data_IF_050240762885
#
_entry.id   IF_050240762885
#
_cell.length_a   1.000
_cell.length_b   1.000
_cell.length_c   1.000
_cell.angle_alpha   90.00
_cell.angle_beta   90.00
_cell.angle_gamma   90.00
#
_symmetry.space_group_name_H-M   'P 1'
#
loop_
_entity.id
_entity.type
_entity.pdbx_description
1 polymer ?
#
# COMPACT_ATOMS: atom_id res chain seq x y z
N UNK A 1 29.81 2.17 0.47
CA UNK A 1 28.38 2.41 0.82
C UNK A 1 28.54 1.33 1.98
N UNK A 2 28.25 1.62 3.50
CA UNK A 2 28.62 0.31 4.26
C UNK A 2 27.10 -0.61 4.42
N UNK A 3 26.26 0.53 4.52
CA UNK A 3 24.53 -0.66 4.87
C UNK A 3 23.26 -0.07 4.13
N UNK A 4 23.39 -0.46 3.02
CA UNK A 4 22.23 -0.35 2.18
C UNK A 4 20.99 -0.14 2.61
N UNK A 5 20.92 -1.73 3.51
CA UNK A 5 19.16 -1.92 3.56
C UNK A 5 19.27 -0.75 5.08
N UNK A 6 20.21 -0.25 5.67
CA UNK A 6 19.58 0.60 6.80
C UNK A 6 19.26 2.21 6.01
N UNK A 7 20.00 2.39 4.89
CA UNK A 7 19.67 3.25 3.94
C UNK A 7 18.29 3.23 3.49
N UNK A 8 17.82 2.24 3.14
CA UNK A 8 16.61 1.90 2.55
C UNK A 8 15.52 2.24 3.40
N UNK A 9 15.10 1.07 4.69
CA UNK A 9 14.61 1.77 6.08
C UNK A 9 14.52 3.14 6.16
N UNK A 10 15.75 4.01 6.07
CA UNK A 10 15.51 5.21 6.58
C UNK A 10 15.02 5.96 5.60
N UNK A 11 15.27 6.33 4.20
CA UNK A 11 14.41 6.84 3.17
C UNK A 11 12.87 6.08 2.87
N UNK A 12 12.78 5.06 3.25
CA UNK A 12 11.14 4.81 3.56
C UNK A 12 10.53 5.36 4.99
N UNK A 13 10.72 5.59 5.81
CA UNK A 13 10.37 6.40 6.72
C UNK A 13 10.44 7.84 6.57
N UNK A 14 11.28 8.28 5.44
CA UNK A 14 11.36 9.52 5.02
C UNK A 14 10.52 10.53 3.90
N UNK A 15 10.31 8.76 3.42
CA UNK A 15 9.22 8.98 2.55
C UNK A 15 7.61 8.71 3.20
N UNK A 16 7.00 8.13 4.02
CA UNK A 16 6.10 8.16 4.64
C UNK A 16 5.74 9.29 5.50
N UNK A 17 6.97 10.24 6.11
CA UNK A 17 6.64 11.49 6.85
C UNK A 17 6.52 12.69 5.76
N UNK A 18 6.91 12.25 4.48
CA UNK A 18 7.13 13.42 3.53
C UNK A 18 5.36 13.58 2.90
N UNK A 19 5.11 12.36 3.03
CA UNK A 19 3.75 11.79 2.60
C UNK A 19 2.60 12.28 3.52
N UNK A 20 2.65 12.26 4.87
CA UNK A 20 1.86 12.37 5.71
C UNK A 20 1.80 13.93 5.71
N UNK A 21 3.07 15.08 5.51
CA UNK A 21 3.00 16.14 6.08
C UNK A 21 2.16 16.94 4.48
N UNK A 22 2.62 16.33 3.58
CA UNK A 22 2.11 16.97 1.95
C UNK A 22 0.57 16.97 2.19
N UNK A 23 0.11 15.39 2.32
CA UNK A 23 -1.28 15.33 2.37
C UNK A 23 -1.88 16.20 3.67
N UNK A 24 -1.08 16.30 4.81
CA UNK A 24 -1.61 17.95 6.06
C UNK A 24 -2.03 19.13 4.92
N UNK A 25 -0.98 19.44 4.40
CA UNK A 25 -0.92 20.78 3.80
C UNK A 25 -1.74 21.05 2.46
N UNK A 26 -2.23 19.66 1.80
CA UNK A 26 -3.12 19.76 1.08
C UNK A 26 -4.79 19.21 1.73
N UNK A 27 -5.16 19.67 2.78
CA UNK A 27 -5.99 19.38 3.18
C UNK A 27 -6.88 17.81 2.96
N UNK A 28 -5.76 17.12 2.86
CA UNK A 28 -6.07 15.92 2.50
C UNK A 28 -5.38 14.61 3.51
N UNK A 29 -5.35 15.12 4.78
CA UNK A 29 -4.96 14.28 5.64
C UNK A 29 -5.21 13.05 5.74
N UNK A 30 -6.69 12.48 5.72
CA UNK A 30 -6.87 11.69 5.96
C UNK A 30 -6.41 10.28 4.55
N UNK A 31 -5.96 10.84 3.34
CA UNK A 31 -5.74 9.97 2.21
C UNK A 31 -3.80 9.99 2.82
N UNK A 32 -3.43 10.60 3.68
CA UNK A 32 -1.81 10.48 3.68
C UNK A 32 -1.75 9.09 4.62
N UNK A 33 -2.55 8.81 5.85
CA UNK A 33 -2.69 8.13 6.49
C UNK A 33 -3.06 6.41 6.02
N UNK A 34 -2.80 5.30 6.62
CA UNK A 34 -3.41 3.98 6.04
C UNK A 34 -4.77 3.55 5.88
N UNK A 35 -5.55 4.62 5.80
CA UNK A 35 -6.72 4.47 5.20
C UNK A 35 -6.61 5.27 3.81
N UNK A 36 -6.04 6.21 3.33
CA UNK A 36 -5.79 6.64 2.09
C UNK A 36 -4.89 5.52 1.60
N UNK A 37 -4.29 4.95 2.14
CA UNK A 37 -3.16 3.53 1.35
C UNK A 37 -4.17 2.72 0.95
N UNK A 38 -4.96 1.93 1.79
CA UNK A 38 -6.18 1.39 1.47
C UNK A 38 -6.71 1.25 0.14
N UNK A 39 -7.22 2.26 0.14
CA UNK A 39 -8.06 2.78 -0.84
C UNK A 39 -7.16 3.08 -2.45
N UNK A 40 -5.91 3.73 -2.11
CA UNK A 40 -5.04 3.76 -3.19
C UNK A 40 -4.61 2.54 -3.82
N UNK A 41 -4.60 1.29 -2.66
CA UNK A 41 -4.16 -0.28 -3.01
C UNK A 41 -5.61 -1.00 -3.95
N UNK A 42 -6.37 -1.01 -3.14
CA UNK A 42 -7.83 -1.26 -3.62
C UNK A 42 -7.88 -0.83 -5.00
N UNK A 43 -7.68 0.44 -5.17
CA UNK A 43 -8.36 1.17 -6.59
C UNK A 43 -7.43 0.94 -7.75
N UNK A 44 -5.94 0.92 -6.84
CA UNK A 44 -5.03 0.04 -8.16
C UNK A 44 -5.01 -1.23 -8.90
N UNK A 45 -4.89 -1.81 -7.80
CA UNK A 45 -5.21 -3.58 -7.92
C UNK A 45 -6.54 -3.73 -8.73
N UNK A 46 -7.97 -2.93 -8.80
CA UNK A 46 -8.95 -2.91 -9.60
C UNK A 46 -8.33 -2.78 -10.74
N UNK A 47 -7.61 -1.32 -10.94
CA UNK A 47 -7.47 -0.92 -12.37
C UNK A 47 -6.54 -2.08 -13.25
N UNK A 48 -6.22 -3.26 -12.17
CA UNK A 48 -5.09 -3.86 -12.94
C UNK A 48 -6.06 -5.31 -12.72
N UNK A 49 -7.48 -5.33 -12.87
CA UNK A 49 -8.03 -6.37 -12.55
C UNK A 49 -7.89 -7.42 -11.59
N UNK A 50 -7.71 -6.95 -10.52
CA UNK A 50 -6.95 -7.68 -9.45
C UNK A 50 -8.19 -7.56 -8.33
N UNK A 51 -8.36 -8.14 -7.25
CA UNK A 51 -9.92 -8.48 -6.48
C UNK A 51 -8.05 -8.17 -5.49
N UNK A 52 -9.31 -7.52 -4.10
CA UNK A 52 -7.96 -7.58 -2.80
C UNK A 52 -8.80 -7.75 -1.86
N UNK A 53 -7.93 -8.48 -1.10
CA UNK A 53 -8.11 -8.77 0.14
C UNK A 53 -7.64 -8.42 1.19
N UNK A 54 -8.08 -9.00 3.15
CA UNK A 54 -7.88 -8.19 4.25
C UNK A 54 -6.23 -8.75 4.21
N UNK A 55 -5.87 -9.81 3.89
CA UNK A 55 -4.57 -10.02 3.76
C UNK A 55 -3.53 -9.78 3.36
N UNK A 56 -3.98 -9.33 2.06
CA UNK A 56 -3.36 -8.44 0.67
C UNK A 56 -3.24 -6.83 1.65
N UNK A 57 -4.00 -6.48 2.23
CA UNK A 57 -3.66 -5.08 2.83
C UNK A 57 -2.61 -5.37 4.32
N UNK A 58 -2.80 -6.68 4.65
CA UNK A 58 -1.44 -6.62 5.92
C UNK A 58 -0.22 -7.11 5.36
N UNK A 59 0.04 -7.57 4.09
CA UNK A 59 1.08 -7.88 3.47
C UNK A 59 1.81 -6.43 3.00
N UNK A 60 1.15 -5.79 2.07
CA UNK A 60 0.77 -4.48 1.09
C UNK A 60 1.32 -3.10 2.62
N UNK A 61 0.82 -3.08 3.65
CA UNK A 61 1.19 -2.48 4.64
C UNK A 61 2.21 -2.72 5.73
N UNK A 62 2.43 -3.70 5.39
CA UNK A 62 3.23 -4.66 6.39
C UNK A 62 3.09 -4.14 7.89
N UNK A 63 1.51 -4.67 8.23
CA UNK A 63 0.93 -4.68 9.42
C UNK A 63 0.43 -6.13 9.88
N UNK A 64 0.43 -6.31 11.27
CA UNK A 64 -0.51 -7.48 11.68
C UNK A 64 -1.63 -7.34 11.21
N UNK A 65 -1.81 -9.01 11.31
CA UNK A 65 -2.98 -9.21 10.99
C UNK A 65 -4.61 -8.84 11.27
N UNK A 66 -4.30 -8.54 13.17
CA UNK A 66 -5.20 -7.43 13.80
C UNK A 66 -4.86 -5.90 13.89
N UNK A 67 -4.34 -5.42 13.36
CA UNK A 67 -3.74 -4.01 13.30
C UNK A 67 -4.98 -3.80 11.83
N UNK A 68 -4.32 -4.53 10.77
CA UNK A 68 -5.03 -4.86 9.49
C UNK A 68 -6.72 -4.73 9.50
N UNK A 69 -7.22 -5.84 10.41
CA UNK A 69 -8.66 -6.29 10.70
C UNK A 69 -9.40 -4.78 11.60
N UNK A 70 -8.97 -4.21 12.09
CA UNK A 70 -8.97 -3.10 13.01
C UNK A 70 -9.18 -1.81 12.05
N UNK A 71 -8.45 -2.17 10.96
CA UNK A 71 -8.36 -0.74 9.99
C UNK A 71 -9.51 -0.92 9.40
N UNK A 72 -9.38 -1.99 8.57
CA UNK A 72 -10.31 -2.03 7.72
C UNK A 72 -11.89 -2.06 8.00
N UNK A 73 -12.21 -3.01 9.65
CA UNK A 73 -13.80 -2.73 10.51
C UNK A 73 -13.94 -1.44 10.90
N UNK A 74 -12.87 -0.38 10.84
CA UNK A 74 -13.12 1.18 10.50
C UNK A 74 -13.87 1.80 9.86
N UNK A 75 -12.89 1.36 8.72
CA UNK A 75 -13.11 1.95 7.45
C UNK A 75 -14.67 1.55 6.97
N UNK A 76 -14.79 -0.06 6.96
CA UNK A 76 -16.44 -0.02 6.42
C UNK A 76 -17.60 0.54 7.43
N UNK A 77 -17.15 0.40 8.87
CA UNK A 77 -18.10 1.41 9.79
C UNK A 77 -18.18 2.66 8.82
N UNK A 78 -17.54 3.28 8.35
CA UNK A 78 -17.05 5.09 7.92
C UNK A 78 -17.83 4.82 6.97
N UNK A 79 -18.28 3.95 6.55
CA UNK A 79 -18.93 4.29 4.83
C UNK A 79 -17.48 3.86 3.37
N UNK A 80 -16.31 4.10 4.25
CA UNK A 80 -15.43 4.00 3.01
C UNK A 80 -15.07 3.03 1.81
N UNK A 81 -15.19 1.52 2.76
CA UNK A 81 -15.78 0.21 2.07
C UNK A 81 -17.17 -0.28 2.46
N UNK A 82 -16.51 -1.38 1.96
CA UNK A 82 -18.34 -2.97 2.30
C UNK A 82 -17.05 -3.76 2.00
N UNK A 83 -17.53 -4.92 2.73
CA UNK A 83 -16.67 -6.39 2.70
C UNK A 83 -17.52 -7.41 1.96
N UNK A 84 -17.16 -8.23 1.37
CA UNK A 84 -17.84 -9.47 0.32
C UNK A 84 -17.23 -10.56 1.06
N UNK A 85 -17.91 -11.48 1.07
CA UNK A 85 -17.00 -12.66 1.44
C UNK A 85 -16.82 -13.69 0.57
N UNK A 86 -15.73 -14.20 0.27
CA UNK A 86 -15.61 -14.99 -0.95
C UNK A 86 -16.80 -15.88 -1.06
N UNK A 87 -17.28 -16.56 -2.23
CA UNK A 87 -17.74 -17.51 -2.61
C UNK A 87 -17.24 -18.54 -2.74
N UNK A 88 -16.00 -18.68 -2.21
CA UNK A 88 -14.96 -20.01 -2.77
C UNK A 88 -14.59 -20.04 -1.23
N UNK A 89 -13.92 -18.85 -0.22
CA UNK A 89 -13.07 -19.56 0.89
C UNK A 89 -14.02 -18.22 2.07
N UNK A 90 -15.29 -18.95 2.88
CA UNK A 90 -15.88 -18.01 3.33
C UNK A 90 -15.32 -17.68 4.82
N UNK A 91 -13.84 -17.86 4.71
CA UNK A 91 -12.88 -16.60 5.62
C UNK A 91 -12.23 -15.91 5.01
N UNK A 92 -12.37 -15.79 3.65
CA UNK A 92 -11.59 -14.93 2.92
C UNK A 92 -12.69 -13.71 2.75
N UNK A 93 -12.19 -12.31 3.25
CA UNK A 93 -12.72 -11.31 3.21
C UNK A 93 -12.27 -10.55 1.92
N UNK A 94 -13.69 -9.72 0.72
CA UNK A 94 -12.50 -9.13 -0.43
C UNK A 94 -13.28 -7.67 0.23
N UNK A 95 -12.37 -6.50 -0.31
CA UNK A 95 -12.73 -5.34 -0.37
C UNK A 95 -12.84 -4.60 -1.17
N UNK A 96 -13.99 -3.62 -1.42
CA UNK A 96 -14.78 -3.22 -2.20
C UNK A 96 -14.73 -1.00 -1.55
N UNK A 97 -14.56 -0.88 -2.93
CA UNK A 97 -14.93 0.68 -2.62
C UNK A 97 -16.18 1.00 -2.71
N UNK A 98 -16.92 1.62 -1.65
CA UNK A 98 -18.02 2.58 -1.78
C UNK A 98 -18.07 3.95 -3.32
N UNK A 99 -19.12 4.13 -2.94
CA UNK A 99 -19.38 5.27 -3.97
C UNK A 99 -18.75 6.40 -3.70
N UNK A 100 -18.86 6.36 -2.43
CA UNK A 100 -18.23 7.59 -1.39
C UNK A 100 -16.41 7.73 -1.73
N UNK A 101 -16.49 6.35 -1.33
CA UNK A 101 -15.01 6.58 -1.59
C UNK A 101 -14.15 6.74 -3.09
N UNK A 102 -14.97 6.38 -4.53
CA UNK A 102 -14.34 6.59 -5.39
C UNK A 102 -14.93 7.68 -6.19
N UNK A 103 -15.41 8.85 -5.35
CA UNK A 103 -15.54 10.34 -5.74
C UNK A 103 -14.23 10.46 -5.70
N UNK A 104 -13.69 10.37 -4.35
CA UNK A 104 -12.00 10.84 -3.99
C UNK A 104 -11.26 10.47 -4.56
N UNK A 105 -11.51 9.17 -5.53
CA UNK A 105 -10.27 8.69 -5.65
C UNK A 105 -9.68 9.34 -6.72
N UNK A 106 -10.26 10.23 -7.71
CA UNK A 106 -9.60 11.23 -8.13
C UNK A 106 -8.18 11.98 -7.47
N UNK A 107 -8.62 12.79 -6.76
CA UNK A 107 -7.71 13.55 -5.80
C UNK A 107 -6.54 12.74 -5.01
N UNK A 108 -7.13 11.37 -4.91
CA UNK A 108 -6.28 10.27 -4.28
C UNK A 108 -4.87 9.76 -5.15
N UNK A 109 -5.41 9.64 -6.88
CA UNK A 109 -4.40 9.27 -7.59
C UNK A 109 -3.46 10.45 -7.83
N UNK A 110 -4.39 11.67 -8.01
CA UNK A 110 -3.55 12.75 -8.16
C UNK A 110 -2.61 13.39 -7.50
N UNK A 111 -2.97 13.11 -6.02
CA UNK A 111 -2.11 13.02 -5.10
C UNK A 111 -0.90 11.79 -5.07
N UNK A 112 -0.49 10.71 -4.69
CA UNK A 112 0.01 10.04 -4.88
C UNK A 112 0.99 9.66 -6.05
N UNK A 113 0.39 10.62 -7.15
CA UNK A 113 0.96 10.27 -8.50
C UNK A 113 2.12 11.91 -8.54
N UNK A 114 1.52 13.00 -8.34
CA UNK A 114 2.76 13.94 -7.41
C UNK A 114 3.78 13.75 -6.63
N UNK A 115 3.50 12.56 -5.98
CA UNK A 115 4.40 12.23 -4.47
C UNK A 115 5.46 11.52 -5.57
N UNK A 116 4.95 10.46 -6.47
CA UNK A 116 5.77 9.94 -7.49
C UNK A 116 6.75 10.47 -8.31
N UNK A 117 6.20 11.77 -9.01
CA UNK A 117 6.55 12.05 -9.75
C UNK A 117 7.65 13.23 -8.95
N UNK A 118 7.89 13.98 -7.82
CA UNK A 118 8.89 14.39 -7.64
C UNK A 118 9.58 13.96 -6.73
N UNK A 119 9.39 12.53 -6.28
CA UNK A 119 10.63 11.40 -5.59
C UNK A 119 11.44 10.49 -6.68
N UNK A 120 10.60 10.15 -7.96
CA UNK A 120 11.38 9.75 -9.53
C UNK A 120 12.17 10.84 -10.08
N UNK A 121 11.97 12.50 -9.41
CA UNK A 121 12.67 13.60 -10.30
C UNK A 121 14.43 13.35 -10.62
N UNK A 122 14.54 12.95 -11.64
CA UNK A 122 16.03 12.82 -12.48
C UNK A 122 16.00 11.15 -12.23
N UNK A 123 15.66 10.30 -11.82
CA UNK A 123 15.86 8.78 -12.10
C UNK A 123 15.65 8.35 -13.98
N UNK A 124 16.23 8.12 -14.52
CA UNK A 124 16.10 7.55 -15.48
C UNK A 124 15.76 6.30 -15.72
N UNK A 125 15.01 6.46 -16.85
CA UNK A 125 14.52 4.91 -17.08
C UNK A 125 14.97 3.27 -17.46
N UNK A 126 15.87 3.54 -17.17
CA UNK A 126 16.96 2.40 -17.02
C UNK A 126 17.40 2.41 -15.80
N UNK A 127 17.81 3.28 -14.89
CA UNK A 127 18.10 3.41 -13.47
C UNK A 127 16.79 2.39 -13.01
N UNK A 128 15.40 2.98 -13.23
CA UNK A 128 14.12 2.26 -12.27
C UNK A 128 13.91 1.29 -12.96
N UNK A 129 14.45 0.53 -13.80
CA UNK A 129 14.20 -0.63 -14.41
C UNK A 129 15.33 -1.57 -13.70
N UNK A 130 16.58 -1.24 -13.74
CA UNK A 130 17.77 -1.60 -12.51
C UNK A 130 16.99 -1.76 -11.18
N UNK A 131 16.68 -0.89 -11.00
CA UNK A 131 15.90 -0.57 -9.25
C UNK A 131 14.72 -1.44 -8.99
N UNK A 132 13.95 -2.01 -9.75
CA UNK A 132 12.63 -2.82 -10.30
C UNK A 132 13.11 -4.11 -10.24
N UNK A 133 14.45 -4.84 -11.26
CA UNK A 133 14.90 -5.82 -11.04
C UNK A 133 15.31 -6.32 -9.49
N UNK A 134 16.46 -5.12 -8.85
CA UNK A 134 16.85 -5.23 -7.54
C UNK A 134 15.93 -5.59 -6.76
N UNK A 135 14.73 -4.81 -6.58
CA UNK A 135 13.79 -5.08 -5.60
C UNK A 135 12.66 -6.11 -5.57
N UNK A 136 12.62 -6.61 -7.00
CA UNK A 136 12.07 -7.93 -7.19
C UNK A 136 12.98 -9.58 -6.44
N UNK A 137 14.68 -9.18 -6.05
CA UNK A 137 15.47 -10.16 -5.96
C UNK A 137 15.35 -9.84 -4.32
N UNK A 138 15.15 -8.98 -3.67
CA UNK A 138 14.50 -8.57 -2.15
C UNK A 138 13.83 -9.41 -2.01
N UNK A 139 12.80 -9.28 -3.06
CA UNK A 139 11.11 -10.21 -2.46
C UNK A 139 10.95 -11.37 -2.36
N UNK A 140 12.34 -12.02 -3.24
CA UNK A 140 12.42 -13.07 -3.46
C UNK A 140 13.21 -13.90 -2.14
N UNK A 141 14.22 -12.58 -1.43
CA UNK A 141 15.10 -13.36 -0.34
C UNK A 141 14.12 -13.27 0.75
N UNK A 142 13.07 -12.21 0.81
CA UNK A 142 12.02 -12.16 2.16
C UNK A 142 11.42 -13.29 2.08
N UNK A 143 10.82 -13.76 1.04
CA UNK A 143 10.07 -15.16 0.85
C UNK A 143 10.59 -16.27 1.18
N UNK A 144 11.92 -16.37 0.85
CA UNK A 144 12.87 -17.70 1.39
C UNK A 144 12.45 -17.57 3.14
N UNK A 145 13.26 -16.02 3.12
CA UNK A 145 13.61 -16.21 4.73
C UNK A 145 12.41 -16.76 5.62
N UNK A 146 11.14 -16.25 5.56
CA UNK A 146 9.85 -16.47 5.87
C UNK A 146 9.25 -18.00 5.17
N UNK A 147 9.66 -18.66 4.65
CA UNK A 147 9.67 -20.18 4.68
C UNK A 147 10.41 -21.08 5.24
N UNK A 148 11.74 -20.72 5.27
CA UNK A 148 12.63 -21.10 6.26
C UNK A 148 12.24 -21.09 8.18
N UNK A 149 11.78 -19.74 8.59
CA UNK A 149 11.58 -19.69 9.82
C UNK A 149 9.97 -20.31 9.81
N UNK A 150 9.55 -21.13 9.02
CA UNK A 150 7.45 -21.13 9.25
C UNK A 150 8.13 -23.35 9.10
N UNK A 151 9.31 -23.70 8.69
CA UNK A 151 9.86 -24.88 8.74
C UNK A 151 11.07 -25.34 10.58
N UNK A 152 11.01 -24.10 11.60
CA UNK A 152 11.35 -24.47 12.69
C UNK A 152 10.38 -24.07 13.83
#
# INVERSE_FOLDING_TARGET
MEKPLLEFKRFGRKTQRIIEKRAKVCGMEFMGGPQGQVLHIVSHRAKRGLSTFIRDIEHELDISKSVASNLIKRMEKNGSIFLEVSETDKRAKMIHLTAQSKQQLKELHDFFNEIDRCLLQGVSEEELATFTLVMAKFHQNIEKLESEDADV
#
